data_IF_474042745757
#
_entry.id   IF_474042745757
#
_cell.length_a   1.000
_cell.length_b   1.000
_cell.length_c   1.000
_cell.angle_alpha   90.00
_cell.angle_beta   90.00
_cell.angle_gamma   90.00
#
_symmetry.space_group_name_H-M   'P 1'
#
loop_
_entity.id
_entity.type
_entity.pdbx_description
1 polymer ?
#
# COMPACT_ATOMS: atom_id res chain seq x y z
N UNK A 1 63.32 -9.04 -5.47
CA UNK A 1 62.45 -9.80 -4.59
C UNK A 1 62.38 -8.58 -3.63
N UNK A 2 60.70 -8.08 -3.84
CA UNK A 2 60.23 -7.21 -3.20
C UNK A 2 58.93 -7.86 -2.14
N UNK A 3 59.08 -7.73 -1.39
CA UNK A 3 57.89 -8.11 -0.02
C UNK A 3 57.22 -6.79 0.11
N UNK A 4 55.70 -6.52 -0.02
CA UNK A 4 55.29 -5.56 0.26
C UNK A 4 53.78 -5.96 0.93
N UNK A 5 54.11 -5.98 2.33
CA UNK A 5 52.51 -5.87 3.24
C UNK A 5 51.58 -5.00 2.67
N UNK A 6 50.69 -5.54 2.73
CA UNK A 6 49.10 -4.94 2.35
C UNK A 6 48.53 -5.15 3.49
N UNK A 7 47.47 -3.96 4.47
CA UNK A 7 46.95 -3.71 5.38
C UNK A 7 45.70 -4.36 5.34
N UNK A 8 45.13 -4.87 5.62
CA UNK A 8 43.13 -5.11 6.03
C UNK A 8 42.80 -3.84 6.26
N UNK A 9 41.88 -2.69 5.71
CA UNK A 9 41.12 -2.11 5.92
C UNK A 9 39.65 -2.13 5.05
N UNK A 10 38.78 -2.69 5.21
CA UNK A 10 37.71 -2.52 5.11
C UNK A 10 36.43 -3.68 5.54
N UNK A 11 36.31 -3.21 6.90
CA UNK A 11 35.58 -3.88 7.88
C UNK A 11 35.53 -3.49 8.55
N UNK A 12 35.54 -2.08 9.37
CA UNK A 12 34.84 -0.61 10.19
C UNK A 12 34.32 0.23 9.69
N UNK A 13 34.22 0.83 8.48
CA UNK A 13 33.59 1.84 8.17
C UNK A 13 32.05 1.88 8.39
N UNK A 14 31.30 0.77 8.15
CA UNK A 14 30.06 0.79 8.67
C UNK A 14 29.32 0.76 9.50
N UNK A 15 30.08 0.56 10.70
CA UNK A 15 29.86 0.26 12.25
C UNK A 15 29.76 1.68 12.84
N UNK A 16 31.02 2.34 12.52
CA UNK A 16 31.03 3.77 12.27
C UNK A 16 30.03 4.77 11.57
N UNK A 17 30.09 4.56 11.02
CA UNK A 17 28.85 5.68 10.04
C UNK A 17 27.18 5.62 10.20
N UNK A 18 27.24 4.14 10.91
CA UNK A 18 26.09 4.00 11.97
C UNK A 18 26.40 4.57 12.71
N UNK A 19 27.24 4.38 13.65
CA UNK A 19 27.05 4.60 15.27
C UNK A 19 27.47 6.80 15.20
N UNK A 20 28.10 7.24 13.97
CA UNK A 20 28.28 8.74 13.59
C UNK A 20 26.93 9.48 13.41
N UNK A 21 25.90 8.23 12.75
CA UNK A 21 24.75 9.52 12.07
C UNK A 21 24.07 9.15 13.42
N UNK A 22 23.99 7.80 14.13
CA UNK A 22 22.89 8.20 15.51
C UNK A 22 23.04 9.14 16.47
N UNK A 23 24.79 9.45 16.58
CA UNK A 23 25.13 10.67 17.41
C UNK A 23 24.90 11.86 17.05
N UNK A 24 24.93 12.20 15.23
CA UNK A 24 24.39 13.25 15.07
C UNK A 24 22.66 13.31 14.62
N UNK A 25 21.76 12.86 14.74
CA UNK A 25 20.56 12.50 15.28
C UNK A 25 20.13 12.74 16.60
N UNK A 26 21.12 12.81 17.34
CA UNK A 26 20.90 12.92 18.86
C UNK A 26 21.06 14.17 19.03
N UNK A 27 22.15 14.80 18.69
CA UNK A 27 22.62 15.96 19.21
C UNK A 27 21.38 16.96 18.55
N UNK A 28 21.04 16.87 17.21
CA UNK A 28 20.16 17.91 16.39
C UNK A 28 18.70 17.93 17.35
N UNK A 29 18.13 16.66 17.99
CA UNK A 29 16.86 16.31 18.49
C UNK A 29 17.06 17.48 20.20
N UNK A 30 18.37 17.58 20.75
CA UNK A 30 18.83 18.07 21.90
C UNK A 30 18.93 19.83 21.77
N UNK A 31 19.42 20.00 20.36
CA UNK A 31 19.53 21.48 20.07
C UNK A 31 17.77 22.00 19.57
N UNK A 32 17.30 21.10 19.30
CA UNK A 32 15.66 21.51 19.01
C UNK A 32 14.87 21.75 20.97
N UNK A 33 15.52 20.90 22.06
CA UNK A 33 15.11 20.78 22.79
C UNK A 33 15.44 22.26 23.41
N UNK A 34 16.56 22.66 23.18
CA UNK A 34 16.92 23.67 23.88
C UNK A 34 16.35 25.28 23.41
N UNK A 35 16.19 25.27 22.16
CA UNK A 35 15.46 25.90 21.30
C UNK A 35 13.97 26.37 21.90
N UNK A 36 13.20 25.22 21.91
CA UNK A 36 11.95 25.35 22.49
C UNK A 36 11.73 25.89 24.05
N UNK A 37 12.79 25.11 24.59
CA UNK A 37 12.82 25.91 26.15
C UNK A 37 13.61 27.75 26.13
N UNK A 38 14.22 27.90 25.30
CA UNK A 38 14.54 29.21 25.16
C UNK A 38 13.63 30.18 24.85
N UNK A 39 12.38 29.69 24.04
CA UNK A 39 11.53 30.43 23.64
C UNK A 39 10.62 30.29 24.45
N UNK A 40 10.35 29.31 25.00
CA UNK A 40 9.07 28.83 26.51
C UNK A 40 9.43 29.74 27.54
N UNK A 41 11.04 30.60 27.56
CA UNK A 41 11.32 31.24 28.93
C UNK A 41 11.64 32.77 28.69
N UNK A 42 11.76 33.45 27.00
CA UNK A 42 11.10 34.28 26.88
C UNK A 42 10.35 35.10 25.96
N UNK A 43 9.41 34.54 25.70
CA UNK A 43 8.13 34.29 24.90
C UNK A 43 6.78 33.80 25.94
N UNK A 44 6.74 32.55 26.49
CA UNK A 44 6.18 31.61 27.45
C UNK A 44 5.63 30.88 26.58
N UNK A 45 4.60 29.90 27.62
CA UNK A 45 4.62 28.24 27.02
C UNK A 45 3.60 28.20 25.69
N UNK A 46 2.74 29.26 25.06
CA UNK A 46 1.86 29.41 24.33
C UNK A 46 2.51 30.33 23.09
N UNK A 47 3.65 30.60 23.38
CA UNK A 47 4.22 31.56 22.05
C UNK A 47 4.04 30.61 20.64
N UNK A 48 3.52 31.44 19.86
CA UNK A 48 3.29 30.98 18.21
C UNK A 48 4.71 31.01 17.92
N UNK A 49 5.58 31.64 18.44
CA UNK A 49 6.98 31.12 18.22
C UNK A 49 7.75 29.21 18.08
N UNK A 50 6.72 28.74 19.09
CA UNK A 50 6.45 27.22 18.92
C UNK A 50 6.62 26.48 17.87
N UNK A 51 5.69 27.05 17.14
CA UNK A 51 4.62 26.28 16.19
C UNK A 51 6.55 25.40 15.32
N UNK A 52 7.17 26.27 14.15
CA UNK A 52 8.68 26.11 13.58
C UNK A 52 9.08 24.91 14.33
N UNK A 53 10.03 24.80 15.67
CA UNK A 53 10.32 24.44 16.60
C UNK A 53 10.00 22.64 16.63
N UNK A 54 8.79 23.14 16.92
CA UNK A 54 8.00 21.39 17.58
C UNK A 54 7.89 20.81 16.50
N UNK A 55 7.58 21.57 15.11
CA UNK A 55 7.19 20.50 13.86
C UNK A 55 8.08 19.73 13.95
N UNK A 56 9.20 20.58 13.44
CA UNK A 56 11.32 20.37 13.43
C UNK A 56 11.06 18.99 14.15
N UNK A 57 11.05 18.78 15.37
CA UNK A 57 11.43 18.17 16.75
C UNK A 57 10.38 16.90 16.47
N UNK A 58 9.11 16.91 16.42
CA UNK A 58 8.36 15.98 15.73
C UNK A 58 8.86 14.72 14.87
N UNK A 59 9.14 15.69 13.82
CA UNK A 59 9.74 15.12 12.28
C UNK A 59 10.84 14.31 12.45
N UNK A 60 11.52 14.73 13.69
CA UNK A 60 12.68 14.11 13.59
C UNK A 60 12.75 12.56 14.58
N UNK A 61 11.71 12.74 16.04
CA UNK A 61 11.41 11.62 16.63
C UNK A 61 10.44 10.53 15.31
N UNK A 62 9.82 11.41 14.95
CA UNK A 62 9.08 10.28 13.73
C UNK A 62 10.08 9.25 12.90
N UNK A 63 11.24 10.17 12.34
CA UNK A 63 12.31 9.44 11.74
C UNK A 63 12.82 8.89 12.37
N UNK A 64 13.02 9.10 13.56
CA UNK A 64 13.53 7.91 14.47
C UNK A 64 12.96 6.67 15.03
N UNK A 65 11.84 6.62 14.48
CA UNK A 65 10.92 5.55 15.19
C UNK A 65 10.52 5.71 16.63
N UNK A 66 10.18 6.95 16.68
CA UNK A 66 9.63 7.19 17.91
C UNK A 66 8.21 7.79 18.33
N UNK A 67 7.38 6.92 17.95
CA UNK A 67 6.29 7.44 17.04
C UNK A 67 5.57 8.09 18.87
N UNK A 68 5.51 7.88 19.87
CA UNK A 68 4.77 8.45 21.20
C UNK A 68 5.80 9.63 21.08
N UNK A 69 6.50 9.63 21.25
CA UNK A 69 7.08 11.01 21.27
C UNK A 69 7.14 12.63 20.11
N UNK A 70 7.06 11.73 18.80
CA UNK A 70 6.40 12.85 17.84
C UNK A 70 4.49 12.90 18.16
N UNK A 71 3.69 11.77 18.66
CA UNK A 71 2.52 12.55 18.54
C UNK A 71 2.29 12.84 19.68
N UNK A 72 3.33 13.07 20.95
CA UNK A 72 3.10 14.06 21.53
C UNK A 72 3.59 15.45 21.21
N UNK A 73 4.68 15.82 20.52
CA UNK A 73 5.05 17.07 20.41
C UNK A 73 4.07 17.65 18.85
N UNK A 74 3.85 16.95 18.15
CA UNK A 74 2.48 17.37 17.18
C UNK A 74 1.12 17.42 17.91
N UNK A 75 0.72 16.91 18.73
CA UNK A 75 -0.68 17.40 19.50
C UNK A 75 -0.23 18.45 20.29
N UNK A 76 0.51 18.83 20.88
CA UNK A 76 1.37 20.05 21.68
C UNK A 76 0.97 21.44 20.30
N UNK A 77 1.54 20.68 19.30
CA UNK A 77 1.48 21.83 18.09
C UNK A 77 -0.10 22.02 17.71
N UNK A 78 -1.11 20.94 17.78
CA UNK A 78 -2.66 21.41 17.63
C UNK A 78 -2.83 22.56 18.54
N UNK A 79 -2.81 21.71 19.99
CA UNK A 79 -3.50 22.35 21.18
C UNK A 79 -3.12 24.54 20.89
N UNK A 80 -1.86 24.23 20.33
CA UNK A 80 -1.58 25.63 20.29
C UNK A 80 -2.03 26.15 19.14
N UNK A 81 -2.20 26.20 18.07
CA UNK A 81 -3.02 26.74 17.28
C UNK A 81 -4.52 26.62 17.60
N UNK A 82 -4.66 25.92 18.33
CA UNK A 82 -6.32 25.67 18.61
C UNK A 82 -6.58 27.17 19.28
N UNK A 83 -5.33 27.37 20.79
CA UNK A 83 -5.36 28.46 21.40
C UNK A 83 -5.62 29.73 20.68
N UNK A 84 -4.39 29.90 19.79
CA UNK A 84 -4.42 31.14 19.25
C UNK A 84 -4.80 31.25 17.96
N UNK A 85 -5.25 30.24 17.23
CA UNK A 85 -5.95 30.16 15.93
C UNK A 85 -7.55 30.04 16.13
N UNK A 86 -7.92 29.41 17.14
CA UNK A 86 -8.82 28.27 16.71
C UNK A 86 -8.87 27.16 16.17
N UNK A 87 -9.77 26.31 16.45
CA UNK A 87 -10.22 24.53 16.07
C UNK A 87 -10.17 24.45 15.29
N UNK A 88 -10.78 24.89 13.94
CA UNK A 88 -10.73 24.66 12.72
C UNK A 88 -9.40 25.91 12.02
N UNK A 89 -8.47 26.35 12.59
CA UNK A 89 -7.55 27.11 11.92
C UNK A 89 -6.73 26.07 10.93
N UNK A 90 -6.76 26.34 9.60
CA UNK A 90 -5.59 25.70 8.76
C UNK A 90 -3.89 25.58 8.71
N UNK A 91 -3.81 26.21 9.39
CA UNK A 91 -2.24 26.77 10.20
C UNK A 91 -2.15 25.26 10.73
N UNK A 92 -2.73 24.47 11.71
CA UNK A 92 -2.42 23.34 12.15
C UNK A 92 -2.35 21.97 10.86
N UNK A 93 -2.89 22.15 9.48
CA UNK A 93 -2.84 20.78 8.45
C UNK A 93 -2.10 20.36 8.13
N UNK A 94 -0.29 20.94 8.56
CA UNK A 94 0.53 20.34 8.40
C UNK A 94 1.17 19.62 9.42
N UNK A 95 0.93 19.87 10.67
CA UNK A 95 1.37 18.93 12.22
C UNK A 95 0.18 18.10 12.35
N UNK A 96 -0.71 17.90 12.07
CA UNK A 96 -1.70 17.00 12.06
C UNK A 96 -1.32 15.87 10.67
N UNK A 97 -1.35 16.41 9.46
CA UNK A 97 -0.47 15.55 8.55
C UNK A 97 0.29 14.49 8.61
N UNK A 98 1.28 15.22 9.56
CA UNK A 98 2.55 14.46 10.58
C UNK A 98 1.93 13.33 11.58
N UNK A 99 1.15 13.95 12.36
CA UNK A 99 0.17 13.28 13.26
C UNK A 99 -0.43 12.15 13.13
N UNK A 100 -1.37 11.74 11.78
CA UNK A 100 -1.89 11.13 11.03
C UNK A 100 -0.43 9.91 10.76
N UNK A 101 0.32 10.14 9.59
CA UNK A 101 1.34 9.59 9.34
C UNK A 101 2.01 8.42 10.29
N UNK A 102 2.11 9.57 11.41
CA UNK A 102 2.70 9.08 12.99
C UNK A 102 1.81 7.84 13.79
N UNK A 103 0.34 8.16 13.80
CA UNK A 103 -0.40 7.18 14.01
C UNK A 103 -0.65 6.14 13.10
N UNK A 104 -0.55 5.83 11.88
CA UNK A 104 -0.35 5.08 10.78
C UNK A 104 1.16 3.91 11.19
N UNK A 105 1.81 4.94 11.24
CA UNK A 105 3.54 4.09 11.76
C UNK A 105 3.41 3.60 12.99
N UNK A 106 2.80 4.18 14.07
CA UNK A 106 2.46 3.68 15.24
C UNK A 106 1.52 2.15 15.23
N UNK A 107 0.17 1.98 14.47
CA UNK A 107 -0.53 1.17 14.16
C UNK A 107 -2.00 1.55 15.11
N UNK A 108 -2.03 2.68 14.98
CA UNK A 108 -3.77 3.23 16.19
C UNK A 108 -3.50 4.01 14.94
N UNK A 109 -5.09 3.11 13.91
CA UNK A 109 -5.57 3.61 12.57
C UNK A 109 -6.87 3.60 13.28
N UNK A 110 -6.94 4.17 14.52
CA UNK A 110 -8.67 5.04 15.04
C UNK A 110 -8.09 6.43 15.24
N UNK A 111 -7.25 6.75 15.73
CA UNK A 111 -6.74 7.90 16.26
C UNK A 111 -6.09 8.44 14.94
N UNK A 112 -5.73 8.06 13.70
CA UNK A 112 -5.41 8.42 12.42
C UNK A 112 -6.76 8.85 11.36
N UNK A 113 -8.13 7.91 11.81
CA UNK A 113 -9.06 7.93 11.45
C UNK A 113 -9.53 9.72 11.75
N UNK A 114 -9.43 9.70 13.13
CA UNK A 114 -9.91 10.54 13.68
C UNK A 114 -9.52 12.12 13.35
N UNK A 115 -8.00 11.85 12.82
CA UNK A 115 -7.55 13.08 12.08
C UNK A 115 -7.56 13.38 10.83
N UNK A 116 -7.85 12.45 10.19
CA UNK A 116 -8.37 12.46 8.63
C UNK A 116 -9.73 13.10 8.73
N UNK A 117 -11.02 12.82 9.87
CA UNK A 117 -11.97 13.05 9.78
C UNK A 117 -11.49 14.75 9.86
N UNK A 118 -10.81 15.56 10.98
CA UNK A 118 -10.43 16.58 11.57
C UNK A 118 -9.97 17.29 10.41
N UNK A 119 -9.17 16.80 9.72
CA UNK A 119 -8.73 17.71 8.57
C UNK A 119 -9.60 18.25 7.52
N UNK A 120 -10.76 17.16 7.33
CA UNK A 120 -11.79 17.06 6.51
C UNK A 120 -12.49 18.42 7.08
N UNK A 121 -13.15 18.19 8.17
CA UNK A 121 -13.36 19.34 8.95
C UNK A 121 -12.80 20.78 8.67
N UNK A 122 -11.74 20.63 8.92
CA UNK A 122 -11.15 21.67 8.62
C UNK A 122 -10.97 23.05 7.69
N UNK A 123 -10.87 21.97 6.45
CA UNK A 123 -11.47 22.04 4.93
C UNK A 123 -12.80 22.56 5.26
N UNK A 124 -13.68 21.83 5.38
CA UNK A 124 -15.59 22.17 5.24
C UNK A 124 -15.33 23.91 5.90
N UNK A 125 -14.57 24.01 6.92
CA UNK A 125 -15.04 25.51 7.73
C UNK A 125 -14.49 26.49 6.99
N UNK A 126 -13.27 26.38 6.11
CA UNK A 126 -12.17 27.26 5.37
C UNK A 126 -12.15 27.61 3.93
N UNK A 127 -13.31 27.06 3.59
CA UNK A 127 -13.51 26.73 1.81
C UNK A 127 -14.83 26.68 1.41
N UNK A 128 -15.09 27.13 -0.03
CA UNK A 128 -16.40 26.62 -0.41
C UNK A 128 -16.82 24.85 -0.83
N UNK A 129 -17.78 24.63 -1.60
CA UNK A 129 -17.79 23.54 -1.50
C UNK A 129 -17.02 22.89 -2.86
N UNK A 130 -16.64 23.98 -3.62
CA UNK A 130 -16.39 24.16 -5.52
C UNK A 130 -14.97 24.41 -4.95
N UNK A 131 -14.35 24.40 -3.85
CA UNK A 131 -12.46 25.06 -3.39
C UNK A 131 -12.14 23.67 -4.22
N UNK A 132 -10.72 24.24 -4.47
CA UNK A 132 -9.50 22.96 -4.56
C UNK A 132 -8.99 22.53 -3.59
N UNK A 133 -9.02 23.24 -2.60
CA UNK A 133 -8.84 22.85 -1.15
C UNK A 133 -9.45 21.92 -1.28
N UNK A 134 -10.89 22.45 -0.52
CA UNK A 134 -11.83 21.42 -0.59
C UNK A 134 -12.17 20.26 -1.22
N UNK A 135 -11.48 20.02 -2.22
CA UNK A 135 -11.73 18.67 -2.92
C UNK A 135 -9.71 18.10 -2.48
N UNK A 136 -8.81 18.90 -2.33
CA UNK A 136 -8.03 18.36 -2.52
C UNK A 136 -8.17 17.20 -0.84
N UNK A 137 -8.69 17.74 0.19
CA UNK A 137 -9.50 17.83 1.32
C UNK A 137 -10.06 15.75 1.28
N UNK A 138 -11.33 16.18 0.57
CA UNK A 138 -12.02 14.84 -0.22
C UNK A 138 -11.22 13.96 -0.86
N UNK A 139 -10.61 14.02 -1.69
CA UNK A 139 -9.56 13.18 -2.62
C UNK A 139 -8.76 12.40 -1.42
N UNK A 140 -8.16 12.92 -0.35
CA UNK A 140 -7.69 12.45 0.54
C UNK A 140 -8.42 11.68 1.75
N UNK A 141 -9.33 12.33 1.74
CA UNK A 141 -10.25 11.44 2.63
C UNK A 141 -10.50 10.08 2.22
N UNK A 142 -11.10 10.21 0.75
CA UNK A 142 -11.78 8.93 -0.10
C UNK A 142 -10.49 7.83 -0.19
N UNK A 143 -8.60 8.35 -0.50
CA UNK A 143 -7.64 7.63 -0.28
C UNK A 143 -7.67 6.60 1.08
N UNK A 144 -7.81 7.61 2.17
CA UNK A 144 -8.03 6.82 3.30
C UNK A 144 -9.02 5.73 3.44
N UNK A 145 -9.90 6.20 3.00
CA UNK A 145 -11.41 4.76 3.35
C UNK A 145 -11.03 4.17 2.46
N UNK A 146 -10.71 4.12 1.08
CA UNK A 146 -10.21 2.89 0.40
C UNK A 146 -8.83 1.94 0.85
N UNK A 147 -8.07 2.74 1.53
CA UNK A 147 -6.86 2.25 2.26
C UNK A 147 -7.30 1.33 3.69
N UNK A 148 -8.35 1.79 4.15
CA UNK A 148 -9.31 0.67 5.07
C UNK A 148 -10.28 0.16 4.80
N UNK A 149 -10.73 -0.23 3.61
CA UNK A 149 -11.39 -1.39 3.15
C UNK A 149 -13.14 -0.41 3.18
N UNK A 150 -12.99 0.66 3.55
CA UNK A 150 -14.21 1.32 3.49
C UNK A 150 -14.98 1.99 1.86
N UNK A 151 -14.56 0.73 0.90
CA UNK A 151 -14.99 1.39 -0.21
C UNK A 151 -16.23 1.90 -0.60
N UNK A 152 -17.13 2.09 0.24
CA UNK A 152 -18.87 2.49 -0.38
C UNK A 152 -18.40 4.26 -0.37
N UNK A 153 -17.43 4.38 0.83
CA UNK A 153 -17.10 6.11 0.99
C UNK A 153 -16.36 6.49 0.41
N UNK A 154 -15.15 5.81 0.19
CA UNK A 154 -14.12 6.26 -0.83
C UNK A 154 -15.27 6.68 -2.29
N UNK A 155 -15.74 5.76 -2.54
CA UNK A 155 -16.69 5.74 -4.06
C UNK A 155 -17.36 7.25 -3.69
N UNK A 156 -18.50 7.54 -3.15
CA UNK A 156 -19.06 8.28 -2.84
C UNK A 156 -17.91 9.68 -3.19
N UNK A 157 -17.12 9.95 -2.12
CA UNK A 157 -15.91 10.84 -2.14
C UNK A 157 -15.46 11.28 -3.34
N UNK A 158 -15.36 10.12 -4.57
CA UNK A 158 -14.43 10.19 -5.91
C UNK A 158 -15.51 10.78 -6.36
N UNK A 159 -17.07 10.44 -6.46
CA UNK A 159 -18.27 11.11 -7.33
C UNK A 159 -18.27 12.64 -6.94
N UNK A 160 -18.25 12.98 -5.83
CA UNK A 160 -18.29 14.51 -5.13
C UNK A 160 -17.19 14.79 -5.78
N UNK A 161 -15.89 14.44 -5.85
CA UNK A 161 -14.62 15.22 -6.02
C UNK A 161 -15.22 15.36 -7.78
N UNK A 162 -15.60 14.89 -8.68
CA UNK A 162 -15.60 14.42 -9.62
C UNK A 162 -15.81 15.78 -10.95
N UNK A 163 -17.31 16.61 -10.54
CA UNK A 163 -17.11 17.65 -10.85
C UNK A 163 -16.52 19.11 -11.26
N UNK A 164 -15.88 18.41 -10.15
CA UNK A 164 -14.97 19.95 -9.33
C UNK A 164 -13.21 19.74 -10.44
N UNK A 165 -12.87 18.77 -10.34
CA UNK A 165 -11.74 18.36 -11.34
C UNK A 165 -12.46 18.60 -12.86
N UNK A 166 -12.88 18.53 -13.33
CA UNK A 166 -13.34 18.40 -14.79
C UNK A 166 -13.51 19.89 -15.13
N UNK A 167 -14.36 20.58 -14.31
CA UNK A 167 -14.70 21.44 -14.62
C UNK A 167 -13.54 22.89 -14.50
N UNK A 168 -12.66 22.44 -13.56
CA UNK A 168 -10.77 23.07 -13.89
C UNK A 168 -10.15 22.77 -14.52
N UNK A 169 -10.67 21.87 -15.57
CA UNK A 169 -9.92 21.64 -16.75
C UNK A 169 -8.62 20.13 -16.71
N UNK A 170 -8.27 19.99 -15.35
CA UNK A 170 -7.23 19.21 -15.01
C UNK A 170 -7.23 17.72 -15.05
N UNK A 171 -7.10 17.30 -16.76
CA UNK A 171 -7.06 16.10 -16.90
C UNK A 171 -6.15 15.13 -16.58
N UNK A 172 -5.05 15.53 -15.88
CA UNK A 172 -4.35 14.97 -15.24
C UNK A 172 -4.47 14.77 -13.87
N UNK A 173 -5.35 15.19 -13.02
CA UNK A 173 -5.71 14.82 -12.06
C UNK A 173 -7.43 13.99 -12.30
N UNK A 174 -7.92 14.06 -13.50
CA UNK A 174 -9.43 13.80 -13.38
C UNK A 174 -9.16 12.24 -13.67
N UNK A 175 -7.32 11.74 -14.88
CA UNK A 175 -6.94 10.48 -15.06
C UNK A 175 -6.52 9.70 -13.40
N UNK A 176 -6.35 10.31 -12.78
CA UNK A 176 -5.81 9.75 -11.36
C UNK A 176 -7.10 9.82 -10.65
N UNK A 177 -7.97 10.38 -10.33
CA UNK A 177 -8.93 9.98 -9.85
C UNK A 177 -9.77 8.78 -10.26
N UNK A 178 -10.28 8.63 -11.83
CA UNK A 178 -10.49 7.51 -12.49
C UNK A 178 -9.71 6.37 -12.04
N UNK A 179 -8.66 6.28 -12.29
CA UNK A 179 -7.65 5.38 -12.45
C UNK A 179 -7.96 4.39 -10.15
N UNK A 180 -7.72 5.79 -9.27
CA UNK A 180 -8.70 5.70 -7.67
C UNK A 180 -10.11 4.92 -7.74
N UNK A 181 -10.74 5.22 -8.72
CA UNK A 181 -12.15 4.89 -8.61
C UNK A 181 -12.16 3.25 -8.96
N UNK A 182 -11.53 2.94 -10.05
CA UNK A 182 -11.16 1.38 -10.87
C UNK A 182 -10.29 0.66 -9.93
N UNK A 183 -9.23 1.31 -8.99
CA UNK A 183 -8.84 0.53 -8.08
C UNK A 183 -9.52 0.24 -6.54
N UNK A 184 -10.69 1.07 -6.04
CA UNK A 184 -11.33 0.98 -5.40
C UNK A 184 -12.50 -0.55 -5.98
N UNK A 185 -13.04 -0.07 -6.72
CA UNK A 185 -14.33 -1.30 -7.47
C UNK A 185 -13.13 -2.33 -7.71
N UNK A 186 -12.07 -2.90 -7.72
CA UNK A 186 -11.34 -3.78 -8.19
C UNK A 186 -11.36 -4.35 -6.44
N UNK A 187 -11.09 -3.47 -5.68
CA UNK A 187 -10.52 -4.21 -4.59
C UNK A 187 -12.10 -4.46 -3.71
N UNK A 188 -12.62 -3.66 -4.29
CA UNK A 188 -14.20 -3.95 -3.20
C UNK A 188 -15.00 -5.36 -4.23
N UNK A 189 -14.31 -5.70 -5.14
CA UNK A 189 -15.02 -7.24 -6.04
C UNK A 189 -16.51 -6.75 -6.52
N UNK A 190 -16.67 -5.30 -7.42
CA UNK A 190 -17.35 -5.12 -7.41
C UNK A 190 -17.22 -4.52 -9.49
N UNK A 191 -17.83 -5.05 -9.85
CA UNK A 191 -17.97 -4.68 -11.51
C UNK A 191 -17.18 -3.40 -12.13
N UNK A 192 -16.65 -2.81 -13.13
CA UNK A 192 -16.62 -1.73 -14.15
C UNK A 192 -15.48 -1.45 -13.57
N UNK A 193 -14.53 -1.72 -13.07
CA UNK A 193 -12.79 -1.29 -13.15
C UNK A 193 -12.77 -0.82 -14.57
N UNK A 194 -13.10 -1.23 -15.39
CA UNK A 194 -12.39 -1.36 -16.56
C UNK A 194 -12.80 -0.25 -17.31
N UNK A 195 -14.49 0.12 -17.16
CA UNK A 195 -15.39 1.32 -17.99
C UNK A 195 -14.52 2.50 -16.96
N UNK A 196 -13.99 2.79 -16.01
CA UNK A 196 -12.96 3.80 -15.33
C UNK A 196 -11.67 4.08 -16.02
N UNK A 197 -11.36 3.14 -16.59
CA UNK A 197 -10.05 3.05 -17.36
C UNK A 197 -10.38 3.46 -18.50
N UNK A 198 -11.33 3.47 -19.19
CA UNK A 198 -11.65 3.29 -20.62
C UNK A 198 -11.82 5.12 -20.44
N UNK A 199 -12.56 5.40 -19.95
CA UNK A 199 -12.89 7.10 -19.94
C UNK A 199 -11.44 7.70 -19.55
N UNK A 200 -10.16 7.03 -18.47
CA UNK A 200 -9.25 7.70 -18.19
C UNK A 200 -8.41 7.53 -19.41
N UNK A 201 -8.20 6.52 -20.28
CA UNK A 201 -7.55 6.26 -21.60
C UNK A 201 -7.93 7.19 -22.46
N UNK A 202 -9.13 7.12 -22.78
CA UNK A 202 -9.89 8.58 -23.76
C UNK A 202 -9.36 10.04 -23.79
N UNK A 203 -9.56 10.34 -22.26
CA UNK A 203 -8.91 11.56 -21.77
C UNK A 203 -7.18 11.74 -22.18
N UNK A 204 -6.47 10.97 -21.48
CA UNK A 204 -5.42 10.83 -21.41
C UNK A 204 -4.42 10.71 -23.19
N UNK A 205 -5.70 10.13 -24.34
CA UNK A 205 -5.13 10.19 -25.55
C UNK A 205 -5.62 11.12 -26.33
N UNK A 206 -6.62 11.94 -25.79
CA UNK A 206 -6.80 13.77 -26.64
C UNK A 206 -6.02 14.90 -26.02
N UNK A 207 -5.61 14.29 -24.62
CA UNK A 207 -4.92 15.67 -23.79
C UNK A 207 -3.43 15.22 -24.43
N UNK A 208 -2.90 16.89 -25.34
CA UNK A 208 -1.41 16.81 -25.66
C UNK A 208 -0.32 16.91 -24.60
N UNK A 209 -0.72 17.20 -23.57
CA UNK A 209 0.20 17.48 -22.37
C UNK A 209 0.73 16.01 -21.71
N UNK A 210 -0.45 15.23 -21.84
CA UNK A 210 0.46 13.81 -21.47
C UNK A 210 2.13 12.85 -22.35
N UNK A 211 2.54 12.88 -21.01
CA UNK A 211 3.37 11.97 -21.68
C UNK A 211 3.27 10.72 -22.60
N UNK A 212 3.83 10.31 -23.59
CA UNK A 212 3.27 9.39 -24.51
C UNK A 212 3.44 7.82 -23.72
N UNK A 213 4.42 7.80 -22.58
CA UNK A 213 4.59 6.66 -21.48
C UNK A 213 3.19 6.30 -20.71
N UNK A 214 3.01 7.36 -20.07
CA UNK A 214 1.74 7.86 -19.27
C UNK A 214 0.22 7.45 -19.81
N UNK A 215 0.18 7.49 -21.35
CA UNK A 215 -1.23 7.42 -22.32
C UNK A 215 -0.90 5.73 -21.98
N UNK A 216 0.22 5.67 -22.65
CA UNK A 216 0.51 3.87 -23.03
C UNK A 216 0.26 3.16 -21.82
N UNK A 217 0.68 3.35 -20.65
CA UNK A 217 0.08 2.93 -18.99
C UNK A 217 -1.05 2.85 -18.88
N UNK A 218 -1.93 3.80 -19.10
CA UNK A 218 -3.55 3.88 -18.53
C UNK A 218 -3.89 3.18 -19.60
N UNK A 219 -3.62 3.02 -20.71
CA UNK A 219 -4.15 2.48 -21.71
C UNK A 219 -3.57 1.07 -21.43
N UNK A 220 -2.77 0.35 -21.36
CA UNK A 220 -2.52 -1.06 -20.81
C UNK A 220 -3.15 -1.72 -19.86
N UNK A 221 -3.28 -0.81 -18.41
CA UNK A 221 -4.27 -1.25 -17.81
C UNK A 221 -5.11 -1.05 -17.66
N UNK A 222 -6.48 -0.44 -18.62
CA UNK A 222 -7.11 -0.83 -18.99
C UNK A 222 -7.39 -1.99 -19.56
N UNK A 223 -6.70 -2.26 -20.91
CA UNK A 223 -6.65 -3.70 -21.49
C UNK A 223 -6.41 -5.20 -20.32
N UNK A 224 -5.35 -5.03 -19.30
CA UNK A 224 -5.12 -5.67 -18.30
C UNK A 224 -6.58 -5.88 -17.84
N UNK A 225 -7.06 -4.70 -16.71
CA UNK A 225 -8.52 -4.81 -16.05
C UNK A 225 -9.61 -5.88 -16.79
N UNK A 226 -9.99 -5.37 -18.41
CA UNK A 226 -10.77 -5.99 -19.08
C UNK A 226 -10.41 -7.85 -19.20
N UNK A 227 -9.28 -7.90 -18.99
CA UNK A 227 -8.57 -9.26 -19.18
C UNK A 227 -8.94 -9.92 -17.68
N UNK A 228 -8.51 -8.83 -16.53
CA UNK A 228 -9.50 -9.53 -15.07
C UNK A 228 -11.04 -9.50 -14.80
N UNK A 229 -11.26 -8.67 -15.65
CA UNK A 229 -13.18 -8.76 -15.38
C UNK A 229 -13.88 -9.36 -16.57
N UNK A 230 -12.58 -10.63 -16.90
CA UNK A 230 -13.12 -11.81 -18.07
C UNK A 230 -13.81 -11.05 -19.63
N UNK A 231 -13.59 -9.68 -19.72
CA UNK A 231 -13.81 -8.90 -21.44
C UNK A 231 -12.99 -9.77 -22.12
N UNK A 232 -12.62 -10.63 -22.71
CA UNK A 232 -11.65 -11.43 -23.19
C UNK A 232 -11.65 -10.65 -24.67
N UNK A 233 -12.52 -10.61 -25.41
CA UNK A 233 -12.67 -9.84 -26.71
C UNK A 233 -12.19 -8.64 -26.83
N UNK A 234 -12.55 -7.45 -25.88
CA UNK A 234 -12.12 -6.32 -25.86
C UNK A 234 -10.79 -6.09 -25.62
N UNK A 235 -10.53 -6.88 -24.22
CA UNK A 235 -8.57 -6.91 -24.10
C UNK A 235 -8.27 -6.93 -24.78
N UNK A 236 -8.22 -8.18 -25.81
CA UNK A 236 -7.42 -8.31 -26.84
C UNK A 236 -7.36 -7.13 -28.37
N UNK A 237 -8.54 -6.97 -28.29
CA UNK A 237 -8.74 -5.39 -29.44
C UNK A 237 -7.76 -4.03 -28.62
N UNK A 238 -7.50 -3.68 -27.09
CA UNK A 238 -7.26 -2.70 -26.68
C UNK A 238 -5.52 -3.25 -26.25
N UNK A 239 -5.00 -4.12 -25.98
CA UNK A 239 -3.94 -4.61 -26.44
C UNK A 239 -2.82 -4.54 -27.67
N UNK A 240 -3.62 -4.59 -28.84
CA UNK A 240 -3.08 -4.41 -30.07
C UNK A 240 -3.07 -2.67 -30.05
N UNK A 241 -4.23 -1.97 -29.87
CA UNK A 241 -3.78 -0.78 -29.68
C UNK A 241 -2.95 -0.39 -29.07
N UNK A 242 -2.43 -0.70 -27.78
CA UNK A 242 -1.39 -0.65 -26.77
C UNK A 242 0.01 -0.79 -27.57
N UNK A 243 -0.30 -2.21 -28.09
CA UNK A 243 1.19 -2.18 -29.14
C UNK A 243 1.85 -1.55 -30.03
N UNK A 244 0.95 -1.07 -30.91
CA UNK A 244 0.87 -0.13 -31.65
C UNK A 244 1.40 0.84 -31.43
N UNK A 245 1.37 1.44 -30.30
CA UNK A 245 2.16 2.82 -28.90
C UNK A 245 3.74 2.17 -28.72
N UNK A 246 4.86 2.60 -29.71
CA UNK A 246 6.17 2.57 -29.46
C UNK A 246 6.27 3.15 -27.88
N UNK A 247 5.62 3.65 -27.13
CA UNK A 247 5.84 4.65 -26.14
C UNK A 247 6.40 3.22 -24.91
N UNK A 248 6.01 2.66 -25.12
CA UNK A 248 6.22 1.00 -23.72
C UNK A 248 7.41 0.69 -23.99
N UNK A 249 8.59 0.36 -22.98
CA UNK A 249 9.48 -0.53 -23.09
C UNK A 249 8.96 -1.99 -22.62
N UNK A 250 7.44 -1.99 -22.65
CA UNK A 250 7.40 -3.35 -21.99
C UNK A 250 7.20 -4.49 -22.94
N UNK A 251 7.99 -5.57 -23.05
CA UNK A 251 7.68 -6.64 -24.09
C UNK A 251 6.20 -7.25 -23.80
N UNK A 252 5.73 -7.46 -24.94
CA UNK A 252 4.28 -7.73 -25.05
C UNK A 252 4.25 -9.58 -25.88
N UNK A 253 5.25 -9.52 -26.06
CA UNK A 253 5.83 -10.90 -26.57
C UNK A 253 5.66 -12.16 -25.43
N UNK A 254 5.85 -12.08 -24.42
CA UNK A 254 5.87 -12.72 -23.01
C UNK A 254 4.28 -12.48 -22.32
N UNK A 255 3.94 -13.73 -21.89
CA UNK A 255 2.49 -13.16 -20.65
C UNK A 255 3.19 -12.16 -19.46
N UNK A 256 2.10 -11.64 -19.07
CA UNK A 256 2.62 -10.80 -17.57
C UNK A 256 1.02 -11.02 -16.58
N UNK A 257 2.09 -11.22 -15.65
CA UNK A 257 1.28 -11.91 -13.91
C UNK A 257 0.51 -10.50 -14.04
N UNK A 258 -1.02 -10.76 -13.98
CA UNK A 258 -1.49 -9.69 -13.57
C UNK A 258 -2.47 -9.71 -11.73
N UNK A 259 -2.40 -11.24 -11.48
CA UNK A 259 -2.88 -11.58 -10.21
C UNK A 259 -3.82 -12.06 -10.57
N UNK A 260 -4.73 -12.11 -8.92
CA UNK A 260 -6.06 -13.01 -8.96
C UNK A 260 -7.15 -11.54 -9.11
N UNK A 261 -8.26 -12.24 -9.42
CA UNK A 261 -9.52 -11.15 -10.09
C UNK A 261 -10.37 -10.38 -9.14
N UNK A 262 -10.32 -10.97 -8.02
CA UNK A 262 -11.03 -10.45 -7.02
C UNK A 262 -10.20 -11.47 -5.61
N UNK A 263 -11.61 -10.94 -4.43
CA UNK A 263 -10.67 -11.44 -2.84
C UNK A 263 -10.81 -12.71 -3.01
N UNK A 264 -12.38 -13.60 -3.34
CA UNK A 264 -13.19 -14.69 -3.53
C UNK A 264 -11.83 -15.78 -4.03
N UNK A 265 -10.87 -15.02 -5.04
CA UNK A 265 -9.78 -16.21 -5.88
C UNK A 265 -8.65 -16.38 -4.25
N UNK A 266 -8.53 -14.92 -3.99
CA UNK A 266 -7.18 -15.46 -2.77
C UNK A 266 -7.72 -16.27 -1.99
N UNK A 267 -9.29 -15.91 -1.18
CA UNK A 267 -9.32 -17.22 -0.29
C UNK A 267 -9.58 -18.95 -0.65
N UNK A 268 -10.00 -18.85 -2.36
CA UNK A 268 -10.58 -20.30 -2.99
C UNK A 268 -8.93 -20.72 -2.71
N UNK A 269 -7.43 -20.20 -3.44
CA UNK A 269 -6.52 -20.52 -3.48
C UNK A 269 -5.92 -21.13 -1.81
N UNK A 270 -6.25 -20.34 -1.01
CA UNK A 270 -6.11 -20.86 0.37
C UNK A 270 -6.77 -22.13 0.64
N UNK A 271 -8.09 -22.29 0.10
CA UNK A 271 -8.97 -23.31 0.54
C UNK A 271 -8.49 -24.40 -0.37
N UNK A 272 -8.22 -24.57 -1.53
CA UNK A 272 -7.33 -25.55 -2.09
C UNK A 272 -6.24 -26.76 -1.49
N UNK A 273 -6.08 -26.21 -0.15
CA UNK A 273 -4.86 -26.73 0.35
C UNK A 273 -5.12 -27.82 1.62
N UNK A 274 -6.50 -28.00 1.34
CA UNK A 274 -7.57 -28.96 2.11
C UNK A 274 -7.57 -28.71 3.76
N UNK A 275 -8.34 -28.79 4.53
CA UNK A 275 -8.64 -28.68 5.66
C UNK A 275 -7.42 -28.25 6.36
N UNK A 276 -7.53 -26.66 6.64
CA UNK A 276 -6.70 -26.18 8.11
C UNK A 276 -6.82 -25.06 7.43
N UNK A 277 -7.85 -24.08 7.73
CA UNK A 277 -7.59 -22.84 8.05
C UNK A 277 -8.10 -23.10 9.68
N UNK A 278 -7.17 -23.31 10.35
CA UNK A 278 -6.96 -23.70 11.69
C UNK A 278 -7.64 -22.10 12.28
N UNK A 279 -8.44 -21.19 12.44
CA UNK A 279 -8.00 -20.01 12.83
C UNK A 279 -7.31 -20.25 14.37
N UNK A 280 -6.00 -19.32 14.71
CA UNK A 280 -5.46 -19.56 15.74
C UNK A 280 -6.73 -19.37 17.21
N UNK A 281 -6.50 -20.63 17.91
CA UNK A 281 -7.36 -20.58 18.86
C UNK A 281 -6.94 -19.48 19.92
N UNK A 282 -7.21 -18.50 20.00
CA UNK A 282 -7.42 -17.40 21.41
C UNK A 282 -8.36 -16.65 20.81
N UNK A 283 -9.55 -17.00 21.21
CA UNK A 283 -10.51 -16.13 22.01
C UNK A 283 -9.63 -14.95 22.96
N UNK A 284 -10.16 -13.57 22.76
CA UNK A 284 -9.94 -12.66 24.30
C UNK A 284 -10.02 -11.24 23.54
N UNK A 285 -10.18 -10.07 23.54
CA UNK A 285 -11.36 -9.58 24.72
C UNK A 285 -11.88 -8.03 23.74
N UNK A 286 -13.27 -8.03 24.29
CA UNK A 286 -13.81 -7.02 24.73
C UNK A 286 -13.25 -5.28 24.79
N UNK A 287 -13.87 -4.85 24.12
CA UNK A 287 -13.87 -2.77 23.82
C UNK A 287 -13.29 -2.74 25.47
N UNK A 288 -12.54 -1.79 26.12
CA UNK A 288 -12.83 -0.89 26.52
C UNK A 288 -12.52 0.68 26.31
N UNK A 289 -13.04 1.64 26.05
CA UNK A 289 -12.74 3.17 26.45
C UNK A 289 -13.28 3.34 27.74
N UNK A 290 -12.73 4.46 28.50
CA UNK A 290 -11.14 4.82 28.59
C UNK A 290 -11.02 5.08 30.26
N UNK A 291 -9.24 5.51 30.26
CA UNK A 291 -9.00 5.70 31.54
C UNK A 291 -8.27 4.96 32.32
N UNK A 292 -6.98 5.04 32.46
CA UNK A 292 -6.35 4.96 33.63
C UNK A 292 -5.14 3.88 33.52
N UNK A 293 -3.44 4.03 33.65
CA UNK A 293 -2.85 3.49 34.04
C UNK A 293 -1.97 2.77 33.40
N UNK A 294 -1.03 3.09 33.07
CA UNK A 294 0.76 1.98 32.21
C UNK A 294 0.57 1.34 33.50
N UNK A 295 0.40 -0.17 33.08
CA UNK A 295 0.97 -1.27 33.63
C UNK A 295 1.54 -2.52 32.89
N UNK A 296 1.51 -2.21 31.73
CA UNK A 296 1.96 -3.16 30.63
C UNK A 296 3.32 -2.63 30.45
N UNK A 297 4.41 -1.73 30.94
CA UNK A 297 5.74 -1.96 30.62
C UNK A 297 6.65 -2.72 31.86
N UNK A 298 5.48 -3.77 32.69
CA UNK A 298 6.50 -4.55 33.64
C UNK A 298 6.48 -5.78 33.03
N UNK A 299 6.55 -6.36 31.43
CA UNK A 299 6.51 -7.81 30.84
C UNK A 299 7.25 -7.67 29.95
N UNK A 300 8.28 -6.64 29.30
CA UNK A 300 9.13 -6.91 28.37
C UNK A 300 8.64 -7.56 26.90
N UNK A 301 7.34 -7.68 26.82
CA UNK A 301 6.50 -7.87 25.63
C UNK A 301 6.92 -6.72 24.16
N UNK A 302 8.00 -7.52 23.61
CA UNK A 302 8.40 -6.92 22.26
C UNK A 302 7.01 -6.59 21.52
N UNK A 303 6.92 -5.23 21.10
CA UNK A 303 5.71 -4.52 20.28
C UNK A 303 6.39 -5.44 19.10
N UNK A 304 5.70 -6.68 18.82
CA UNK A 304 5.53 -7.36 17.85
C UNK A 304 5.08 -6.56 16.51
N UNK A 305 6.31 -6.11 15.44
CA UNK A 305 5.87 -5.41 14.13
C UNK A 305 4.82 -6.12 13.53
N UNK A 306 3.53 -5.14 13.53
CA UNK A 306 2.86 -6.51 11.96
C UNK A 306 3.95 -6.82 11.12
N UNK A 307 3.45 -8.09 11.13
CA UNK A 307 4.12 -9.29 9.52
C UNK A 307 3.68 -8.32 8.57
N UNK A 308 4.69 -8.18 7.22
CA UNK A 308 3.78 -7.94 6.25
C UNK A 308 2.60 -9.02 6.07
N UNK A 309 1.31 -8.60 5.53
CA UNK A 309 -0.03 -8.99 5.42
C UNK A 309 0.17 -10.26 4.35
N UNK A 310 0.89 -9.53 3.22
CA UNK A 310 1.47 -10.88 2.31
C UNK A 310 3.04 -10.77 2.07
N UNK A 311 3.27 -12.14 1.61
CA UNK A 311 4.70 -12.26 1.62
C UNK A 311 5.13 -12.36 0.10
N UNK A 312 5.88 -12.09 -0.49
CA UNK A 312 6.42 -12.51 -1.44
C UNK A 312 6.16 -12.33 -2.68
N UNK A 313 7.47 -11.85 -4.01
CA UNK A 313 7.52 -11.37 -5.12
C UNK A 313 7.82 -12.09 -5.99
N UNK A 314 7.01 -12.08 -7.51
CA UNK A 314 5.95 -11.52 -8.30
C UNK A 314 4.59 -11.61 -7.22
N UNK A 315 4.52 -12.96 -6.81
CA UNK A 315 3.52 -13.50 -6.57
C UNK A 315 3.10 -13.26 -4.82
N UNK A 316 2.12 -12.22 -4.40
CA UNK A 316 1.85 -11.72 -3.17
C UNK A 316 0.87 -12.78 -2.77
N UNK A 317 1.62 -13.51 -1.27
CA UNK A 317 0.95 -14.34 -0.98
C UNK A 317 0.03 -14.45 0.95
N UNK A 318 -0.62 -14.95 1.52
CA UNK A 318 -1.09 -14.66 2.53
C UNK A 318 0.01 -15.05 3.77
N UNK A 319 0.73 -14.09 4.69
CA UNK A 319 1.77 -14.10 5.72
C UNK A 319 1.35 -15.19 6.63
N UNK A 320 0.55 -15.12 6.99
CA UNK A 320 -0.35 -16.04 8.27
C UNK A 320 -0.50 -17.44 7.74
N UNK A 321 -1.24 -18.13 6.44
CA UNK A 321 -0.78 -19.30 5.61
C UNK A 321 0.16 -19.87 5.69
N UNK A 322 1.25 -18.72 5.23
CA UNK A 322 2.99 -19.39 5.40
C UNK A 322 3.31 -19.66 6.37
N UNK A 323 3.43 -19.00 7.13
CA UNK A 323 3.55 -19.17 9.08
C UNK A 323 3.12 -20.39 9.00
N UNK A 324 1.81 -21.26 9.16
CA UNK A 324 1.14 -22.37 9.02
C UNK A 324 2.26 -23.29 8.45
N UNK A 325 2.97 -23.56 7.41
CA UNK A 325 3.15 -24.44 6.29
C UNK A 325 5.07 -24.43 6.64
N UNK A 326 5.52 -23.73 7.43
CA UNK A 326 7.09 -23.25 8.36
C UNK A 326 7.39 -23.72 9.42
N UNK A 327 7.64 -24.49 9.86
CA UNK A 327 8.33 -24.88 11.55
C UNK A 327 8.82 -23.60 12.26
N UNK A 328 8.20 -23.47 13.24
CA UNK A 328 8.92 -22.64 13.94
C UNK A 328 10.49 -21.77 13.73
N UNK A 329 11.18 -22.98 13.78
CA UNK A 329 12.64 -23.06 13.77
C UNK A 329 13.63 -22.10 12.11
N UNK A 330 12.33 -22.18 11.20
CA UNK A 330 12.72 -22.02 9.60
C UNK A 330 12.27 -20.74 9.33
N UNK A 331 11.44 -20.31 10.66
CA UNK A 331 10.68 -18.92 10.31
C UNK A 331 11.53 -17.78 9.82
N UNK A 332 13.15 -18.37 10.35
CA UNK A 332 14.45 -17.16 9.80
C UNK A 332 14.99 -17.32 8.86
N UNK A 333 14.25 -18.04 7.84
CA UNK A 333 15.33 -18.71 6.61
C UNK A 333 14.08 -18.14 5.57
N UNK A 334 13.14 -18.16 5.66
CA UNK A 334 12.18 -18.00 5.05
C UNK A 334 12.57 -16.67 3.48
N UNK A 335 13.39 -15.62 4.22
CA UNK A 335 14.36 -15.03 2.86
C UNK A 335 14.91 -15.87 2.10
N UNK A 336 15.52 -16.97 2.75
CA UNK A 336 16.71 -17.60 1.94
C UNK A 336 15.48 -18.69 0.88
N UNK A 337 14.09 -18.80 0.67
CA UNK A 337 13.47 -19.87 -0.06
C UNK A 337 13.33 -19.24 -1.51
N UNK A 338 13.73 -20.08 -2.64
CA UNK A 338 12.80 -19.43 -3.73
C UNK A 338 12.51 -20.47 -4.62
N UNK A 339 11.22 -20.14 -5.34
CA UNK A 339 10.54 -21.12 -6.36
C UNK A 339 11.28 -20.43 -8.07
N UNK A 340 12.07 -21.51 -9.09
CA UNK A 340 11.81 -20.73 -9.81
C UNK A 340 11.01 -21.30 -10.82
N UNK A 341 9.73 -20.34 -11.07
CA UNK A 341 7.98 -20.79 -11.81
C UNK A 341 8.08 -20.52 -13.47
N UNK A 342 8.53 -22.02 -14.06
CA UNK A 342 7.97 -21.78 -15.38
C UNK A 342 6.08 -22.44 -15.69
N UNK A 343 5.56 -21.44 -16.62
CA UNK A 343 4.12 -21.93 -16.81
C UNK A 343 3.78 -21.75 -18.45
N UNK A 344 3.05 -22.11 -18.60
CA UNK A 344 2.21 -21.33 -20.23
C UNK A 344 1.11 -20.77 -19.74
N UNK A 345 1.08 -19.71 -20.51
CA UNK A 345 -0.69 -19.19 -20.85
C UNK A 345 -1.04 -19.37 -21.80
N UNK A 346 -2.15 -19.34 -21.68
CA UNK A 346 -3.41 -19.81 -22.94
C UNK A 346 -3.81 -18.06 -23.27
N UNK A 347 -4.28 -18.24 -24.65
CA UNK A 347 -4.80 -17.00 -25.12
C UNK A 347 -5.74 -16.17 -24.37
N UNK A 348 -6.38 -16.79 -23.16
CA UNK A 348 -7.69 -16.42 -22.25
C UNK A 348 -6.98 -15.63 -21.54
N UNK A 349 -5.49 -15.86 -20.78
CA UNK A 349 -4.85 -15.90 -19.81
C UNK A 349 -4.79 -16.37 -18.60
N UNK A 350 -4.89 -18.02 -18.92
CA UNK A 350 -5.12 -18.28 -17.93
C UNK A 350 -3.76 -19.55 -17.71
N UNK A 351 -3.20 -19.48 -16.86
CA UNK A 351 -1.80 -20.45 -16.11
C UNK A 351 -2.28 -22.22 -16.68
N UNK A 352 -0.99 -23.25 -17.13
CA UNK A 352 -1.30 -23.98 -17.08
C UNK A 352 0.21 -24.82 -17.18
N UNK A 353 0.45 -26.12 -17.38
CA UNK A 353 1.73 -26.31 -17.43
C UNK A 353 2.69 -26.13 -16.02
N UNK A 354 2.26 -25.93 -15.13
CA UNK A 354 3.02 -24.73 -14.11
C UNK A 354 4.07 -26.16 -13.20
N UNK A 355 5.27 -25.67 -13.66
CA UNK A 355 6.11 -25.99 -13.06
C UNK A 355 7.37 -25.54 -12.35
N UNK A 356 7.73 -25.78 -11.17
CA UNK A 356 8.42 -25.47 -10.01
C UNK A 356 9.53 -25.92 -9.70
N UNK A 357 10.39 -25.61 -9.30
CA UNK A 357 11.61 -25.84 -9.43
C UNK A 357 12.23 -25.02 -7.75
N UNK A 358 13.45 -25.33 -7.12
CA UNK A 358 14.47 -24.79 -6.03
C UNK A 358 14.27 -25.30 -4.96
N UNK A 359 13.95 -24.51 -3.95
CA UNK A 359 15.03 -24.76 -2.69
C UNK A 359 13.47 -24.64 -1.25
N UNK A 360 12.06 -24.15 -2.07
CA UNK A 360 11.08 -24.18 -1.55
C UNK A 360 10.59 -25.82 -1.03
N UNK A 361 9.77 -25.55 0.31
CA UNK A 361 8.93 -26.83 0.51
C UNK A 361 7.87 -26.79 -0.17
N UNK A 362 7.76 -28.42 -0.10
CA UNK A 362 6.17 -28.75 -0.63
C UNK A 362 4.91 -28.26 -0.44
N UNK A 363 4.59 -27.80 0.82
CA UNK A 363 3.52 -27.29 1.16
C UNK A 363 3.31 -25.77 0.88
N UNK A 364 4.83 -25.00 0.39
CA UNK A 364 4.36 -23.61 0.13
C UNK A 364 4.96 -23.74 -1.86
N UNK A 365 5.18 -24.29 -2.16
CA UNK A 365 5.22 -24.72 -3.32
C UNK A 365 3.17 -25.39 -4.00
N UNK A 366 2.84 -26.31 -3.10
CA UNK A 366 1.45 -26.52 -3.29
C UNK A 366 0.49 -25.10 -2.97
N UNK A 367 0.86 -23.96 -2.12
CA UNK A 367 0.40 -22.91 -1.93
C UNK A 367 0.59 -22.12 -3.29
N UNK A 368 1.75 -21.98 -3.75
CA UNK A 368 2.20 -21.23 -4.84
C UNK A 368 1.57 -21.15 -6.21
N UNK A 369 1.71 -22.97 -6.03
CA UNK A 369 0.82 -23.28 -7.12
C UNK A 369 -1.02 -23.13 -7.11
N UNK A 370 -1.57 -22.99 -6.36
CA UNK A 370 -2.80 -22.70 -5.97
C UNK A 370 -3.30 -21.17 -6.47
N UNK A 371 -2.51 -20.11 -5.79
CA UNK A 371 -2.54 -18.97 -6.40
C UNK A 371 -2.18 -18.80 -7.68
N UNK A 372 -1.29 -19.17 -8.31
CA UNK A 372 -0.97 -19.03 -9.85
C UNK A 372 -2.40 -19.86 -10.19
N UNK A 373 -2.71 -20.43 -10.16
CA UNK A 373 -3.69 -21.48 -10.83
C UNK A 373 -5.11 -20.73 -10.98
N UNK A 374 -5.26 -19.44 -9.77
CA UNK A 374 -6.92 -18.92 -9.34
C UNK A 374 -6.16 -17.48 -10.27
N UNK A 375 -5.05 -17.36 -10.46
CA UNK A 375 -4.34 -15.49 -10.98
C UNK A 375 -4.98 -15.89 -12.47
N UNK A 376 -4.74 -14.45 -12.67
CA UNK A 376 -5.11 -14.22 -14.56
C UNK A 376 -3.88 -13.49 -15.20
N UNK A 377 -3.13 -13.50 -16.46
CA UNK A 377 -2.40 -12.93 -17.22
C UNK A 377 -2.89 -12.12 -18.18
N UNK A 378 -1.75 -11.61 -18.52
CA UNK A 378 -1.79 -10.90 -20.06
C UNK A 378 -1.25 -11.76 -21.00
N UNK A 379 -2.38 -11.94 -22.05
CA UNK A 379 -1.56 -12.74 -22.82
C UNK A 379 -0.37 -12.86 -23.50
N UNK A 380 0.44 -13.11 -24.51
CA UNK A 380 1.65 -12.94 -25.17
C UNK A 380 0.83 -12.66 -26.46
N UNK A 381 1.45 -11.77 -27.20
CA UNK A 381 1.23 -10.97 -28.41
C UNK A 381 1.96 -11.45 -29.65
N UNK A 382 1.60 -12.23 -30.42
CA UNK A 382 2.75 -12.24 -31.06
C UNK A 382 3.33 -11.13 -32.37
N UNK A 383 4.06 -11.09 -32.97
CA UNK A 383 4.48 -10.16 -34.28
C UNK A 383 3.55 -9.43 -34.83
N UNK A 384 2.70 -10.19 -35.46
CA UNK A 384 1.28 -9.93 -36.40
C UNK A 384 -0.05 -9.59 -35.47
N UNK A 385 0.18 -9.57 -34.25
CA UNK A 385 -0.63 -9.23 -33.47
C UNK A 385 -1.76 -10.27 -32.92
N UNK A 386 -1.63 -11.28 -33.15
CA UNK A 386 -2.33 -12.95 -32.68
C UNK A 386 -2.27 -12.67 -31.36
N UNK A 387 -3.33 -13.25 -30.71
CA UNK A 387 -2.62 -13.74 -28.64
C UNK A 387 -2.44 -15.07 -29.57
N UNK A 388 -1.32 -15.27 -28.83
CA UNK A 388 -0.60 -16.46 -29.00
C UNK A 388 -0.39 -17.75 -27.55
N UNK A 389 -0.65 -18.40 -27.29
CA UNK A 389 0.03 -19.51 -25.91
C UNK A 389 1.20 -18.90 -25.96
N UNK A 390 1.50 -18.70 -24.58
CA UNK A 390 3.16 -18.00 -23.98
C UNK A 390 3.98 -18.25 -22.88
N UNK A 391 4.99 -18.43 -23.09
CA UNK A 391 5.92 -19.57 -21.99
C UNK A 391 6.10 -18.01 -21.32
N UNK A 392 5.97 -18.34 -19.55
CA UNK A 392 6.29 -17.24 -18.74
C UNK A 392 7.30 -18.06 -17.26
N UNK A 393 8.16 -17.37 -17.14
CA UNK A 393 9.25 -17.78 -16.38
C UNK A 393 9.71 -16.58 -15.44
N UNK A 394 9.84 -17.03 -14.05
CA UNK A 394 10.19 -15.72 -12.98
C UNK A 394 10.86 -16.61 -11.47
N UNK A 395 11.50 -15.85 -10.83
CA UNK A 395 11.72 -16.38 -9.91
C UNK A 395 10.93 -15.75 -8.58
N UNK A 396 10.29 -16.77 -8.11
CA UNK A 396 9.35 -16.51 -6.75
C UNK A 396 9.82 -16.38 -4.93
N UNK A 397 10.37 -15.52 -4.68
CA UNK A 397 10.79 -15.60 -3.46
C UNK A 397 9.97 -15.23 -2.32
N UNK A 398 10.44 -15.50 -0.69
CA UNK A 398 9.42 -14.94 0.25
C UNK A 398 9.99 -14.57 1.39
N UNK A 399 10.79 -13.36 0.64
CA UNK A 399 11.02 -12.75 1.96
C UNK A 399 10.11 -11.84 2.11
N UNK A 400 10.14 -11.25 3.41
CA UNK A 400 9.66 -10.12 4.93
C UNK A 400 9.73 -8.94 4.49
N UNK A 401 8.57 -7.98 3.58
CA UNK A 401 9.32 -6.91 3.61
C UNK A 401 8.49 -6.07 4.28
N UNK A 402 9.85 -4.85 5.59
CA UNK A 402 8.73 -4.06 6.38
C UNK A 402 7.99 -3.04 6.17
N UNK A 403 7.88 -2.91 4.45
CA UNK A 403 7.02 -1.77 3.71
C UNK A 403 7.16 -2.18 2.57
N UNK A 404 6.47 -3.18 1.99
CA UNK A 404 7.14 -3.02 -0.06
C UNK A 404 6.19 -1.66 -0.12
N UNK A 405 7.30 -0.90 -1.17
CA UNK A 405 6.85 -0.07 -1.78
C UNK A 405 6.12 -0.56 -3.08
N UNK A 406 4.16 -0.67 -2.82
CA UNK A 406 4.01 -1.08 -4.37
C UNK A 406 3.79 -0.55 -5.43
N UNK A 407 3.88 -0.47 -6.16
CA UNK A 407 4.35 0.17 -7.74
C UNK A 407 2.62 0.63 -8.20
N UNK A 408 2.50 1.84 -8.45
CA UNK A 408 0.98 2.56 -8.84
C UNK A 408 0.68 1.69 -10.41
N UNK A 409 0.86 0.38 -10.16
CA UNK A 409 0.12 -0.11 -11.67
C UNK A 409 -0.84 -1.52 -10.69
N UNK A 410 -1.38 -2.42 -11.87
CA UNK A 410 -2.08 -3.15 -11.44
C UNK A 410 -1.40 -4.71 -10.69
N UNK A 411 0.00 -4.71 -10.73
CA UNK A 411 0.74 -5.63 -9.94
C UNK A 411 0.42 -5.25 -8.57
N UNK A 412 0.53 -3.79 -8.03
CA UNK A 412 0.49 -3.22 -6.79
C UNK A 412 -0.73 -3.51 -6.14
N UNK A 413 -1.73 -3.05 -7.34
CA UNK A 413 -3.43 -3.15 -7.00
C UNK A 413 -3.24 -4.76 -6.68
N UNK A 414 -3.03 -5.74 -7.22
CA UNK A 414 -3.24 -7.09 -7.11
C UNK A 414 -2.59 -7.42 -5.64
N UNK A 415 -1.41 -6.85 -5.42
CA UNK A 415 -0.76 -7.10 -4.24
C UNK A 415 -1.60 -6.39 -3.09
N UNK A 416 -1.96 -5.22 -3.35
CA UNK A 416 -2.85 -4.72 -1.77
C UNK A 416 -4.10 -5.19 -1.93
N UNK A 417 -4.96 -5.82 -3.00
CA UNK A 417 -5.75 -6.88 -2.58
C UNK A 417 -5.91 -7.56 -2.04
N UNK A 418 -5.02 -8.54 -2.39
CA UNK A 418 -4.08 -10.10 -2.02
C UNK A 418 -4.18 -9.10 0.20
N UNK A 419 -3.18 -8.27 0.26
CA UNK A 419 -3.16 -7.60 1.73
C UNK A 419 -4.31 -7.41 2.23
N UNK A 420 -5.07 -6.57 1.74
CA UNK A 420 -6.09 -6.45 2.47
C UNK A 420 -7.64 -7.77 2.76
N UNK A 421 -7.61 -8.80 1.69
CA UNK A 421 -8.10 -9.92 1.51
C UNK A 421 -8.00 -10.39 3.30
N UNK A 422 -6.21 -10.90 2.84
CA UNK A 422 -5.60 -11.31 4.16
C UNK A 422 -5.99 -10.93 5.52
N UNK A 423 -6.06 -10.04 5.87
CA UNK A 423 -6.06 -8.81 6.91
C UNK A 423 -7.43 -9.38 7.39
N UNK A 424 -8.64 -9.34 6.64
CA UNK A 424 -9.72 -9.46 6.82
C UNK A 424 -9.63 -11.23 7.12
N UNK A 425 -9.27 -11.66 6.81
CA UNK A 425 -9.81 -13.01 7.17
C UNK A 425 -8.67 -13.78 8.41
N UNK A 426 -7.83 -12.92 8.91
CA UNK A 426 -7.16 -13.01 10.58
C UNK A 426 -7.86 -12.58 11.28
N UNK A 427 -8.81 -11.54 10.74
CA UNK A 427 -9.47 -10.35 12.30
C UNK A 427 -10.86 -11.22 11.95
N UNK A 428 -11.42 -12.00 10.96
CA UNK A 428 -12.81 -12.38 11.33
C UNK A 428 -12.60 -14.41 11.81
N UNK A 429 -11.87 -14.52 12.25
CA UNK A 429 -11.51 -15.90 12.44
C UNK A 429 -12.41 -16.92 11.88
N UNK A 430 -12.33 -17.20 10.80
CA UNK A 430 -12.90 -17.82 9.91
C UNK A 430 -13.59 -18.92 10.57
N UNK A 431 -15.20 -18.24 10.93
CA UNK A 431 -16.47 -19.35 11.04
C UNK A 431 -17.51 -18.69 10.26
N UNK A 432 -17.69 -17.69 9.36
CA UNK A 432 -18.95 -16.75 8.94
C UNK A 432 -17.84 -16.57 7.57
N UNK A 433 -17.18 -16.91 7.10
CA UNK A 433 -16.40 -16.22 5.69
C UNK A 433 -17.76 -16.48 4.46
N UNK A 434 -19.19 -16.89 4.19
CA UNK A 434 -20.14 -16.68 3.68
C UNK A 434 -21.10 -15.96 3.61
N UNK A 435 -21.16 -15.63 5.02
CA UNK A 435 -22.03 -14.29 5.37
C UNK A 435 -21.54 -13.21 6.00
N UNK A 436 -20.54 -13.00 6.05
CA UNK A 436 -19.86 -11.38 6.63
C UNK A 436 -18.99 -10.74 5.52
N UNK A 437 -19.02 -11.45 4.21
CA UNK A 437 -17.92 -10.29 3.20
C UNK A 437 -18.98 -9.28 2.21
N UNK A 438 -20.39 -9.73 2.68
CA UNK A 438 -21.10 -8.05 2.33
C UNK A 438 -21.57 -8.59 0.68
N UNK A 439 -21.86 -9.75 0.26
CA UNK A 439 -21.72 -10.45 -0.82
C UNK A 439 -22.94 -10.07 -1.13
N UNK A 440 -23.81 -9.17 -1.80
CA UNK A 440 -24.85 -8.75 -2.11
C UNK A 440 -24.48 -8.53 -3.96
#
# INVERSE_FOLDING_TARGET
MRSAFKPIVLMVGISFAILVANTAEGDEVRDLEREIKGIEETEGLLSPGLYAPLLRLGRDYQTAGQYERAIDIFRRMQNLVHQHDGVYSPLQTESVEFLIRTFIAAGQLEDADTQHLFLYGVAERNYEVHDVQMNVARLRLANWYRSTSRFRQALTLYEDARPIITTNGDNLELVKLLRSEALTLYLAGRCCASRKLEVATEIAATDSNFDPQDKARVALEYADMLQLERQRMEAQSRYLAVRSVNALKEDMSRPRYLGVPNSRSVIEAIRKLGNAFVPSRSIMYVKPQPEGGDWLATLGIEKKEPLPVTIGKPVPMCSATIEDFISPKDRNSLAEYYADVTLQVDVKGRPHNITMDGNTPARLVRYLRAVLEESRYSPAIGSDGEVIEGNLVFRQTFAIEPSPSLPDNLSGWNALLTSQTCARAEQIGATSVAANLGID
#
